data_IF_086916831454
#
_entry.id   IF_086916831454
#
_cell.length_a   1.000
_cell.length_b   1.000
_cell.length_c   1.000
_cell.angle_alpha   90.00
_cell.angle_beta   90.00
_cell.angle_gamma   90.00
#
_symmetry.space_group_name_H-M   'P 1'
#
loop_
_entity.id
_entity.type
_entity.pdbx_description
1 polymer ?
#
# COMPACT_ATOMS: atom_id res chain seq x y z
N UNK A 1 -17.25 58.82 19.94
CA UNK A 1 -17.56 57.68 20.42
C UNK A 1 -16.00 56.51 20.31
N UNK A 2 -15.49 56.52 21.22
CA UNK A 2 -14.29 56.16 21.28
C UNK A 2 -14.16 54.75 20.77
N UNK A 3 -14.15 54.00 20.23
CA UNK A 3 -13.87 52.34 19.74
C UNK A 3 -13.10 51.86 20.53
N UNK A 4 -13.47 50.90 21.88
CA UNK A 4 -12.62 50.61 22.52
C UNK A 4 -12.60 49.03 21.66
N UNK A 5 -10.90 49.51 22.06
CA UNK A 5 -10.21 48.51 20.69
C UNK A 5 -9.71 47.09 21.77
N UNK A 6 -9.62 46.06 20.84
CA UNK A 6 -9.35 44.97 21.54
C UNK A 6 -8.20 44.63 22.65
N UNK A 7 -7.02 46.03 22.44
CA UNK A 7 -6.08 45.84 22.59
C UNK A 7 -6.04 47.07 24.45
N UNK A 8 -6.87 47.93 24.53
CA UNK A 8 -7.43 48.86 25.39
C UNK A 8 -7.79 47.40 26.95
N UNK A 9 -8.47 46.51 26.49
CA UNK A 9 -8.81 45.01 27.68
C UNK A 9 -7.63 44.93 28.14
N UNK A 10 -6.52 44.51 27.17
CA UNK A 10 -5.38 43.75 27.84
C UNK A 10 -4.45 45.03 28.36
N UNK A 11 -4.19 45.51 28.01
CA UNK A 11 -3.86 46.82 28.93
C UNK A 11 -4.13 47.35 30.16
N UNK A 12 -5.22 47.21 30.30
CA UNK A 12 -6.52 47.29 31.45
C UNK A 12 -5.78 46.46 32.58
N UNK A 13 -5.82 45.16 32.13
CA UNK A 13 -6.07 43.96 32.57
C UNK A 13 -5.20 42.91 32.34
N UNK A 14 -3.84 43.17 33.04
CA UNK A 14 -2.63 42.13 32.77
C UNK A 14 -2.77 40.66 32.73
N UNK A 15 -3.56 40.67 33.59
CA UNK A 15 -4.11 38.84 33.76
C UNK A 15 -4.67 38.41 32.72
N UNK A 16 -5.60 39.03 31.98
CA UNK A 16 -5.98 38.52 30.98
C UNK A 16 -5.34 38.09 29.59
N UNK A 17 -4.34 39.19 29.56
CA UNK A 17 -3.01 38.59 28.64
C UNK A 17 -2.06 37.81 28.58
N UNK A 18 -1.92 37.27 30.38
CA UNK A 18 -0.69 36.04 30.90
C UNK A 18 -1.85 35.10 30.30
N UNK A 19 -3.11 34.75 31.07
CA UNK A 19 -4.04 33.65 30.76
C UNK A 19 -4.09 33.08 29.21
N UNK A 20 -4.16 34.23 28.59
CA UNK A 20 -4.34 33.94 27.21
C UNK A 20 -2.69 33.14 26.37
N UNK A 21 -1.91 33.96 26.96
CA UNK A 21 -0.46 33.25 26.18
C UNK A 21 -0.40 32.13 26.69
N UNK A 22 -1.07 31.48 28.20
CA UNK A 22 -0.99 30.19 28.90
C UNK A 22 -1.47 29.07 28.20
N UNK A 23 -2.76 29.84 27.83
CA UNK A 23 -3.50 28.98 27.19
C UNK A 23 -3.13 28.50 25.12
N UNK A 24 -2.35 29.67 24.83
CA UNK A 24 -2.09 29.60 23.60
C UNK A 24 -1.32 28.35 23.02
N UNK A 25 0.36 28.71 24.39
CA UNK A 25 1.53 28.32 24.89
C UNK A 25 0.76 26.48 24.97
N UNK A 26 -0.08 26.02 25.63
CA UNK A 26 -0.46 24.85 25.85
C UNK A 26 -1.42 24.27 24.95
N UNK A 27 -1.88 24.73 24.09
CA UNK A 27 -3.06 24.33 23.04
C UNK A 27 -1.14 23.95 21.77
N UNK A 28 -0.73 25.04 21.84
CA UNK A 28 0.23 24.65 20.69
C UNK A 28 0.93 24.16 21.10
N UNK A 29 1.75 23.02 22.13
CA UNK A 29 2.13 22.02 23.15
C UNK A 29 1.56 20.72 22.51
N UNK A 30 0.68 20.86 23.00
CA UNK A 30 -0.75 19.91 22.77
C UNK A 30 -0.55 19.39 21.32
N UNK A 31 -0.91 20.47 20.95
CA UNK A 31 -0.97 20.41 19.52
C UNK A 31 0.11 19.70 18.79
N UNK A 32 1.43 20.02 19.07
CA UNK A 32 3.10 19.17 18.27
C UNK A 32 3.05 17.92 18.92
N UNK A 33 2.25 17.61 20.29
CA UNK A 33 2.41 16.05 20.66
C UNK A 33 1.03 15.14 19.75
N UNK A 34 0.44 15.79 19.29
CA UNK A 34 -0.76 15.24 18.22
C UNK A 34 -0.75 14.85 16.88
N UNK A 35 0.55 16.07 16.71
CA UNK A 35 1.38 15.89 15.13
C UNK A 35 2.23 14.56 14.79
N UNK A 36 1.22 13.36 14.55
CA UNK A 36 1.55 12.69 13.84
C UNK A 36 2.47 12.62 12.19
N UNK A 37 3.72 13.02 13.09
CA UNK A 37 5.22 12.89 11.39
C UNK A 37 5.39 11.71 11.01
N UNK A 38 5.02 11.92 10.56
CA UNK A 38 5.32 10.19 9.50
C UNK A 38 6.70 10.85 8.82
N UNK A 39 7.64 10.02 9.10
CA UNK A 39 9.28 10.36 8.23
C UNK A 39 9.20 10.52 7.06
N UNK A 40 8.63 9.38 6.29
CA UNK A 40 8.06 9.38 4.51
C UNK A 40 6.76 9.40 4.68
N UNK A 41 6.13 10.23 3.44
CA UNK A 41 5.24 10.05 2.59
C UNK A 41 4.92 8.32 1.97
N UNK A 42 3.98 7.98 2.53
CA UNK A 42 3.53 6.77 2.22
C UNK A 42 3.64 6.64 0.45
N UNK A 43 4.43 6.26 -0.08
CA UNK A 43 4.39 5.57 -1.48
C UNK A 43 4.21 4.16 -1.10
N UNK A 44 2.75 4.07 -1.08
CA UNK A 44 2.14 2.52 -1.10
C UNK A 44 1.97 2.46 -2.52
N UNK A 45 2.69 1.83 -2.81
CA UNK A 45 2.75 1.02 -4.46
C UNK A 45 2.70 -0.50 -3.15
N UNK A 46 1.10 -0.94 -3.38
CA UNK A 46 1.40 -2.24 -3.04
C UNK A 46 1.61 -3.33 -4.09
N UNK A 47 2.47 -4.05 -3.69
CA UNK A 47 2.70 -5.67 -4.66
C UNK A 47 1.69 -6.59 -4.47
N UNK A 48 0.93 -7.09 -5.06
CA UNK A 48 -0.02 -8.05 -5.41
C UNK A 48 0.77 -9.39 -6.23
N UNK A 49 1.85 -10.32 -5.55
CA UNK A 49 2.44 -11.72 -5.89
C UNK A 49 1.38 -12.64 -5.91
N UNK A 50 1.29 -13.30 -7.46
CA UNK A 50 0.80 -14.16 -7.21
C UNK A 50 1.60 -15.71 -7.80
N UNK A 51 1.58 -16.66 -6.88
CA UNK A 51 2.84 -17.68 -7.02
C UNK A 51 1.64 -18.96 -7.16
N UNK A 52 2.38 -19.89 -8.44
CA UNK A 52 1.77 -20.99 -9.15
C UNK A 52 2.49 -21.91 -9.49
N UNK A 53 2.30 -23.33 -8.75
CA UNK A 53 2.99 -24.65 -9.26
C UNK A 53 2.55 -25.76 -9.95
N UNK A 54 3.20 -25.59 -11.38
CA UNK A 54 2.42 -26.56 -11.87
C UNK A 54 4.43 -27.68 -11.97
N UNK A 55 4.24 -28.98 -11.02
CA UNK A 55 4.96 -29.83 -10.90
C UNK A 55 5.56 -30.78 -12.42
N UNK A 56 6.78 -30.47 -12.85
CA UNK A 56 7.04 -31.25 -14.08
C UNK A 56 6.69 -30.86 -15.44
N UNK A 57 6.61 -29.77 -15.43
CA UNK A 57 6.07 -28.41 -16.75
C UNK A 57 7.16 -27.91 -16.54
N UNK A 58 8.48 -27.67 -18.09
CA UNK A 58 8.80 -26.78 -18.46
C UNK A 58 8.72 -25.23 -18.58
N UNK A 59 9.67 -24.29 -18.00
CA UNK A 59 9.64 -23.16 -18.21
C UNK A 59 8.80 -22.44 -19.41
N UNK A 60 8.92 -22.82 -20.48
CA UNK A 60 7.89 -23.06 -21.67
C UNK A 60 6.65 -22.91 -21.21
N UNK A 61 6.28 -24.04 -20.81
CA UNK A 61 5.28 -24.94 -20.89
C UNK A 61 4.21 -24.06 -19.52
N UNK A 62 4.67 -23.39 -18.50
CA UNK A 62 4.28 -22.86 -17.21
C UNK A 62 3.98 -21.37 -18.03
N UNK A 63 4.59 -20.81 -18.83
CA UNK A 63 4.97 -19.34 -19.14
C UNK A 63 3.42 -19.44 -20.15
N UNK A 64 3.31 -20.29 -21.57
CA UNK A 64 2.32 -20.78 -21.66
C UNK A 64 0.55 -20.76 -21.37
N UNK A 65 0.40 -21.68 -20.34
CA UNK A 65 -0.40 -22.51 -20.08
C UNK A 65 -0.99 -21.41 -18.77
N UNK A 66 -0.13 -21.10 -17.65
CA UNK A 66 -0.49 -20.69 -17.08
C UNK A 66 -0.50 -19.21 -16.64
N UNK A 67 1.48 -18.56 -16.87
CA UNK A 67 1.52 -17.06 -16.24
C UNK A 67 0.70 -16.25 -17.36
N UNK A 68 0.72 -16.45 -18.62
CA UNK A 68 0.13 -15.89 -20.15
C UNK A 68 -1.53 -15.56 -19.90
N UNK A 69 -2.06 -17.35 -19.14
CA UNK A 69 -3.51 -16.97 -19.01
C UNK A 69 -3.68 -16.53 -17.60
N UNK A 70 -3.33 -16.38 -16.57
CA UNK A 70 -3.34 -15.40 -15.47
C UNK A 70 -2.98 -13.98 -15.58
N UNK A 71 -2.02 -13.41 -16.63
CA UNK A 71 -1.41 -11.97 -16.85
C UNK A 71 -2.69 -11.17 -17.72
N UNK A 72 -3.39 -11.88 -18.61
CA UNK A 72 -4.44 -11.72 -19.57
C UNK A 72 -5.71 -11.06 -18.83
N UNK A 73 -6.18 -11.69 -17.70
CA UNK A 73 -7.11 -11.91 -17.11
C UNK A 73 -6.86 -10.48 -16.01
N UNK A 74 -5.70 -11.12 -15.30
CA UNK A 74 -5.46 -9.76 -13.91
C UNK A 74 -4.79 -8.25 -14.52
N UNK A 75 -4.55 -8.31 -15.96
CA UNK A 75 -4.54 -6.89 -16.72
C UNK A 75 -5.63 -5.92 -16.78
N UNK A 76 -6.41 -6.56 -16.99
CA UNK A 76 -8.44 -6.55 -17.41
C UNK A 76 -8.88 -5.64 -15.73
N UNK A 77 -7.93 -5.67 -14.77
CA UNK A 77 -8.03 -5.36 -13.69
C UNK A 77 -7.73 -3.25 -13.02
N UNK A 78 -8.68 -3.06 -12.52
CA UNK A 78 -8.40 -1.45 -12.02
C UNK A 78 -7.13 -1.43 -11.39
N UNK A 79 -6.98 -0.60 -11.04
CA UNK A 79 -5.57 -0.03 -10.02
C UNK A 79 -4.10 -0.44 -10.52
N UNK A 80 -3.99 -1.07 -11.79
CA UNK A 80 -2.82 -1.63 -12.35
C UNK A 80 -2.00 -0.52 -12.89
N UNK A 81 -0.72 -0.67 -12.33
CA UNK A 81 0.46 0.22 -12.71
C UNK A 81 1.13 -0.70 -14.17
N UNK A 82 1.89 -1.28 -13.85
CA UNK A 82 2.56 -2.65 -14.20
C UNK A 82 2.52 -4.06 -13.81
N UNK A 83 2.58 -4.66 -14.94
CA UNK A 83 2.59 -6.18 -14.07
C UNK A 83 3.96 -6.93 -14.73
N UNK A 84 4.66 -7.66 -14.11
CA UNK A 84 5.83 -8.37 -13.97
C UNK A 84 5.67 -10.04 -14.02
N UNK A 85 6.62 -10.76 -14.82
CA UNK A 85 5.80 -12.08 -14.57
C UNK A 85 7.41 -12.68 -14.61
N UNK A 86 7.41 -13.63 -14.12
CA UNK A 86 8.81 -14.56 -14.17
C UNK A 86 7.91 -16.48 -13.72
N UNK A 87 8.79 -17.26 -15.36
CA UNK A 87 8.05 -18.42 -15.63
C UNK A 87 9.30 -19.29 -15.54
N UNK A 88 9.39 -20.00 -14.40
CA UNK A 88 10.71 -20.90 -14.15
C UNK A 88 10.35 -22.42 -14.17
N UNK A 89 11.26 -23.68 -14.48
CA UNK A 89 10.39 -24.88 -14.50
C UNK A 89 9.70 -25.15 -13.35
N UNK A 90 8.20 -25.40 -13.79
CA UNK A 90 7.51 -26.26 -12.74
C UNK A 90 6.51 -25.26 -11.75
N UNK A 91 6.81 -23.22 -11.74
CA UNK A 91 7.22 -22.46 -10.89
C UNK A 91 6.61 -20.71 -11.96
N UNK A 92 5.67 -20.26 -11.69
CA UNK A 92 5.41 -19.00 -12.04
C UNK A 92 4.90 -18.19 -11.31
N UNK A 93 5.64 -17.15 -10.97
CA UNK A 93 4.98 -16.14 -10.31
C UNK A 93 4.71 -14.63 -11.25
N UNK A 94 3.62 -13.92 -10.85
CA UNK A 94 3.17 -12.58 -11.41
C UNK A 94 3.10 -11.74 -10.28
N UNK A 95 3.93 -10.78 -10.37
CA UNK A 95 3.85 -9.35 -9.45
C UNK A 95 3.37 -8.43 -10.59
N UNK A 96 2.22 -8.02 -9.63
CA UNK A 96 1.32 -7.03 -10.12
C UNK A 96 1.41 -5.31 -9.14
N UNK A 97 2.00 -4.48 -9.88
CA UNK A 97 2.32 -3.43 -9.24
C UNK A 97 0.82 -2.26 -9.18
N UNK A 98 0.21 -1.74 -8.03
CA UNK A 98 -0.86 -1.09 -8.29
C UNK A 98 -0.45 -0.03 -8.38
N UNK A 99 -1.36 1.33 -8.51
CA UNK A 99 -0.50 2.45 -8.87
C UNK A 99 -1.19 2.88 -7.46
N UNK A 100 -0.20 4.56 -7.61
CA UNK A 100 0.33 4.46 -6.00
C UNK A 100 -1.14 5.34 -5.54
N UNK A 101 -1.57 4.93 -4.08
CA UNK A 101 -2.66 5.29 -3.13
C UNK A 101 -3.89 4.70 -3.84
N UNK A 102 -3.74 3.57 -4.78
CA UNK A 102 -4.82 2.97 -5.38
C UNK A 102 -5.32 1.88 -3.64
N UNK A 103 -6.79 1.76 -3.58
CA UNK A 103 -6.94 1.07 -2.17
C UNK A 103 -6.53 -0.54 -3.06
N UNK A 104 -5.33 -0.67 -1.72
CA UNK A 104 -4.91 -2.50 -1.90
C UNK A 104 -6.03 -3.30 -2.00
N UNK A 105 -7.39 -3.22 -1.07
CA UNK A 105 -8.21 -3.86 -0.57
C UNK A 105 -9.12 -4.52 -1.78
N UNK A 106 -9.94 -3.21 -2.49
CA UNK A 106 -10.30 -3.04 -3.81
C UNK A 106 -9.46 -4.22 -4.83
N UNK A 107 -8.60 -3.65 -5.45
CA UNK A 107 -7.33 -4.24 -6.28
C UNK A 107 -7.12 -5.83 -5.81
N UNK A 108 -7.38 -6.20 -4.53
CA UNK A 108 -7.17 -7.49 -3.67
C UNK A 108 -8.39 -8.44 -4.41
N UNK A 109 -9.48 -8.07 -4.29
CA UNK A 109 -10.79 -8.48 -4.07
C UNK A 109 -10.80 -8.48 -5.96
N UNK A 110 -10.72 -7.58 -6.59
CA UNK A 110 -11.01 -7.41 -8.09
C UNK A 110 -10.00 -8.58 -8.75
N UNK A 111 -8.29 -8.52 -8.37
CA UNK A 111 -7.40 -9.71 -8.68
C UNK A 111 -8.42 -10.75 -8.59
N UNK A 112 -8.31 -11.45 -7.38
CA UNK A 112 -8.23 -12.87 -6.49
C UNK A 112 -9.87 -13.23 -7.31
N UNK A 113 -11.24 -12.51 -7.86
CA UNK A 113 -12.61 -12.30 -8.49
C UNK A 113 -11.92 -13.04 -10.18
N UNK A 114 -10.90 -12.32 -10.88
CA UNK A 114 -10.58 -12.46 -11.51
C UNK A 114 -9.24 -13.83 -11.79
N UNK A 115 -8.36 -14.19 -10.86
CA UNK A 115 -8.10 -15.48 -10.87
C UNK A 115 -8.90 -16.69 -10.87
N UNK A 116 -10.33 -16.36 -10.14
CA UNK A 116 -10.88 -17.34 -9.39
C UNK A 116 -11.93 -17.73 -10.68
N UNK A 117 -11.59 -16.63 -11.91
CA UNK A 117 -12.90 -16.79 -13.36
C UNK A 117 -11.70 -17.75 -14.06
N UNK A 118 -10.16 -17.40 -14.12
CA UNK A 118 -9.84 -18.76 -15.02
C UNK A 118 -9.27 -20.06 -14.35
N UNK A 119 -9.18 -19.60 -12.76
CA UNK A 119 -9.10 -21.24 -12.55
C UNK A 119 -9.14 -22.47 -13.19
N UNK A 120 -10.55 -22.41 -13.75
CA UNK A 120 -11.20 -23.81 -14.28
C UNK A 120 -10.21 -23.77 -15.90
N UNK A 121 -9.64 -23.04 -16.67
CA UNK A 121 -8.70 -22.60 -17.63
C UNK A 121 -7.35 -23.29 -17.56
N UNK A 122 -7.12 -23.22 -16.26
CA UNK A 122 -5.38 -23.91 -15.74
C UNK A 122 -5.50 -25.43 -16.20
N UNK A 123 -4.33 -25.80 -16.06
CA UNK A 123 -4.42 -26.99 -15.93
C UNK A 123 -4.62 -27.89 -14.79
N UNK A 124 -4.99 -29.11 -14.87
CA UNK A 124 -5.84 -29.58 -13.33
C UNK A 124 -4.49 -30.32 -12.56
N UNK A 125 -3.54 -30.24 -13.42
CA UNK A 125 -1.99 -30.80 -12.52
C UNK A 125 -1.79 -29.29 -12.30
N UNK A 126 -2.21 -28.10 -12.14
CA UNK A 126 -1.21 -27.21 -11.83
C UNK A 126 -2.14 -26.99 -10.12
N UNK A 127 -1.27 -25.99 -9.28
CA UNK A 127 -1.58 -26.18 -8.26
C UNK A 127 -2.58 -24.95 -8.29
N UNK A 128 -3.52 -24.26 -7.03
CA UNK A 128 -4.28 -23.60 -7.16
C UNK A 128 -3.34 -22.44 -6.79
N UNK A 129 -3.33 -20.99 -7.84
CA UNK A 129 -3.06 -19.74 -7.54
C UNK A 129 -2.59 -19.15 -6.51
N UNK A 130 -1.93 -18.80 -5.06
CA UNK A 130 -1.48 -18.14 -4.32
C UNK A 130 -2.04 -16.91 -4.40
N UNK A 131 -2.33 -16.45 -3.74
CA UNK A 131 -2.12 -14.60 -3.85
C UNK A 131 -1.57 -13.92 -2.88
N UNK A 132 -0.48 -13.63 -2.83
CA UNK A 132 0.24 -12.68 -1.17
C UNK A 132 0.36 -11.10 -1.43
N UNK A 133 0.27 -10.18 -0.73
CA UNK A 133 0.55 -8.73 -0.59
C UNK A 133 1.94 -8.05 0.00
N UNK A 134 2.29 -7.96 -0.84
CA UNK A 134 3.71 -6.90 -0.20
C UNK A 134 3.59 -5.56 -0.19
N UNK A 135 3.64 -4.91 0.69
CA UNK A 135 3.55 -3.66 0.93
C UNK A 135 4.96 -2.98 1.16
N UNK A 136 5.09 -2.11 0.86
CA UNK A 136 6.75 -1.05 0.88
C UNK A 136 6.96 -1.04 2.48
N UNK A 137 6.29 -0.98 3.48
CA UNK A 137 6.56 -1.08 4.69
C UNK A 137 7.25 -2.51 5.01
N UNK A 138 7.45 -3.45 4.39
CA UNK A 138 7.84 -4.82 4.78
C UNK A 138 9.16 -4.82 4.62
N UNK A 139 10.01 -4.40 3.46
CA UNK A 139 11.11 -3.78 2.62
C UNK A 139 11.88 -3.24 3.49
N UNK A 140 11.78 -3.00 4.53
CA UNK A 140 12.96 -2.75 5.81
C UNK A 140 13.85 -3.75 5.98
N UNK A 141 14.35 -4.35 5.23
CA UNK A 141 15.26 -5.26 5.24
C UNK A 141 16.20 -5.38 6.44
N UNK A 142 15.74 -5.75 7.86
CA UNK A 142 16.57 -5.84 9.06
C UNK A 142 18.05 -6.48 8.89
N UNK A 143 19.00 -4.96 8.61
CA UNK A 143 20.63 -5.44 8.37
C UNK A 143 20.92 -6.40 9.20
N UNK A 144 20.82 -7.70 9.18
CA UNK A 144 21.53 -8.43 9.92
C UNK A 144 23.35 -8.19 9.69
N UNK A 145 23.96 -8.05 10.62
CA UNK A 145 25.28 -7.80 10.65
C UNK A 145 25.86 -9.08 11.62
N UNK A 146 25.98 -10.08 10.68
CA UNK A 146 26.87 -11.22 11.41
C UNK A 146 28.21 -10.37 11.82
N UNK A 147 28.57 -10.81 13.03
CA UNK A 147 30.13 -10.53 12.58
C UNK A 147 31.18 -12.05 13.10
#
# INVERSE_FOLDING_TARGET
MVSKSFTDLFIRRPVIALVVNIIILVVGLVSVFRLNTRQYPRSDSAVVKISTVYFGASADTVRGYITTQIERVVASADGIDYIESESRAGFSTISVYLRLNYDTNAALAQISSKIDQVRGELPPESEAPTISVETSDNQFASMYLSF
#
